data_IF_449124781248
#
_entry.id   IF_449124781248
#
_cell.length_a   1.000
_cell.length_b   1.000
_cell.length_c   1.000
_cell.angle_alpha   90.00
_cell.angle_beta   90.00
_cell.angle_gamma   90.00
#
_symmetry.space_group_name_H-M   'P 1'
#
loop_
_entity.id
_entity.type
_entity.pdbx_description
1 polymer ?
#
# COMPACT_ATOMS: atom_id res chain seq x y z
N UNK A 1 3.62 13.21 -8.33
CA UNK A 1 4.90 11.92 -7.51
C UNK A 1 5.11 11.53 -8.89
N UNK A 2 6.50 10.56 -8.04
CA UNK A 2 7.28 9.83 -9.01
C UNK A 2 6.58 8.23 -8.50
N UNK A 3 6.34 7.72 -10.08
CA UNK A 3 5.46 6.18 -9.95
C UNK A 3 6.93 4.89 -10.66
N UNK A 4 6.81 3.96 -9.95
CA UNK A 4 7.93 3.15 -9.37
C UNK A 4 7.51 1.88 -9.68
N UNK A 5 7.63 1.12 -10.74
CA UNK A 5 6.26 -0.28 -10.90
C UNK A 5 7.99 -1.13 -10.97
N UNK A 6 7.60 -1.96 -10.01
CA UNK A 6 7.75 -3.50 -9.41
C UNK A 6 7.55 -4.75 -9.43
N UNK A 7 8.77 -5.71 -10.12
CA UNK A 7 8.17 -7.33 -9.78
C UNK A 7 7.87 -7.20 -8.47
N UNK A 8 6.19 -8.73 -8.67
CA UNK A 8 5.70 -9.23 -7.86
C UNK A 8 6.82 -10.44 -7.24
N UNK A 9 8.20 -10.81 -7.84
CA UNK A 9 9.34 -11.38 -7.37
C UNK A 9 10.68 -10.59 -7.20
N UNK A 10 11.10 -10.41 -6.31
CA UNK A 10 12.18 -10.56 -5.66
C UNK A 10 13.54 -10.68 -6.80
N UNK A 11 14.73 -10.35 -6.57
CA UNK A 11 15.94 -10.67 -7.25
C UNK A 11 16.33 -12.54 -7.28
N UNK A 12 16.15 -12.45 -5.76
CA UNK A 12 16.40 -13.51 -5.36
C UNK A 12 15.20 -14.59 -6.11
N UNK A 13 14.40 -14.47 -6.74
CA UNK A 13 13.13 -15.04 -7.17
C UNK A 13 12.09 -15.16 -6.16
N UNK A 14 12.04 -15.00 -4.88
CA UNK A 14 11.04 -15.19 -3.70
C UNK A 14 9.90 -13.90 -4.47
N UNK A 15 8.96 -14.35 -3.72
CA UNK A 15 7.97 -13.36 -3.77
C UNK A 15 7.85 -12.32 -2.67
N UNK A 16 8.00 -11.00 -3.96
CA UNK A 16 8.05 -9.85 -3.10
C UNK A 16 6.43 -9.12 -2.40
N UNK A 17 6.48 -9.26 -1.42
CA UNK A 17 5.29 -8.64 -0.62
C UNK A 17 5.48 -7.39 -0.04
N UNK A 18 3.70 -7.27 0.65
CA UNK A 18 3.42 -5.89 0.86
C UNK A 18 4.56 -5.45 2.03
N UNK A 19 5.08 -6.92 3.03
CA UNK A 19 5.90 -5.74 3.83
C UNK A 19 7.31 -5.42 3.36
N UNK A 20 7.80 -5.66 2.20
CA UNK A 20 8.82 -5.66 2.09
C UNK A 20 8.72 -4.19 1.04
N UNK A 21 7.78 -4.17 0.31
CA UNK A 21 7.60 -2.62 -0.62
C UNK A 21 7.13 -1.41 1.15
N UNK A 22 6.64 -1.81 1.73
CA UNK A 22 6.22 -1.03 3.21
C UNK A 22 8.04 -0.84 3.94
N UNK A 23 9.40 -1.69 4.00
CA UNK A 23 10.11 -1.72 4.62
C UNK A 23 10.88 -0.55 3.85
N UNK A 24 10.76 -0.34 2.30
CA UNK A 24 11.57 0.62 1.54
C UNK A 24 10.96 2.53 2.04
N UNK A 25 9.89 2.31 3.14
CA UNK A 25 9.12 3.19 3.39
C UNK A 25 9.71 3.62 4.69
N UNK A 26 10.18 4.68 5.34
CA UNK A 26 10.49 5.25 6.67
C UNK A 26 9.61 5.25 7.15
N UNK A 27 10.12 5.00 8.73
CA UNK A 27 8.93 5.50 10.14
C UNK A 27 7.98 6.39 9.57
N UNK A 28 6.90 6.65 9.59
CA UNK A 28 6.02 8.30 9.36
C UNK A 28 4.67 7.89 10.08
N UNK A 29 3.74 8.95 10.38
CA UNK A 29 3.14 9.27 11.33
C UNK A 29 1.62 9.57 10.08
N UNK A 30 1.46 9.13 8.51
CA UNK A 30 0.92 8.79 7.93
C UNK A 30 -0.36 7.98 8.34
N UNK A 31 -1.73 8.59 8.25
CA UNK A 31 -3.20 7.86 7.72
C UNK A 31 -3.03 7.02 6.84
N UNK A 32 -2.44 5.75 6.85
CA UNK A 32 -2.84 4.76 5.53
C UNK A 32 -4.26 4.66 5.70
N UNK A 33 -4.53 4.53 4.47
CA UNK A 33 -5.95 4.37 4.10
C UNK A 33 -6.30 3.23 3.03
N UNK A 34 -6.68 2.06 3.24
CA UNK A 34 -6.66 0.84 2.51
C UNK A 34 -7.78 0.93 1.83
N UNK A 35 -7.84 0.72 0.67
CA UNK A 35 -8.88 1.16 0.04
C UNK A 35 -9.51 -0.27 -0.55
N UNK A 36 -8.70 -0.79 -1.50
CA UNK A 36 -9.05 -2.10 -1.66
C UNK A 36 -7.88 -2.93 -1.49
N UNK A 37 -8.43 -4.80 -1.14
CA UNK A 37 -7.83 -5.88 -0.48
C UNK A 37 -8.13 -6.72 -0.95
N UNK A 38 -7.38 -8.38 -1.63
CA UNK A 38 -7.53 -9.27 -1.49
C UNK A 38 -6.30 -9.88 -1.44
N UNK A 39 -6.45 -11.25 -0.32
CA UNK A 39 -4.81 -12.20 -0.02
C UNK A 39 -5.15 -12.77 0.73
N UNK A 40 -4.19 -13.66 1.25
CA UNK A 40 -3.70 -14.44 1.63
C UNK A 40 -2.82 -14.25 3.30
N UNK A 41 -3.62 -14.71 4.62
CA UNK A 41 -2.50 -14.48 5.79
C UNK A 41 -3.39 -14.63 7.33
N UNK A 42 -2.94 -13.57 7.99
CA UNK A 42 -3.88 -13.20 9.26
C UNK A 42 -4.04 -11.63 8.94
N UNK A 43 -5.70 -11.77 9.29
CA UNK A 43 -6.00 -10.21 9.00
C UNK A 43 -5.92 -9.65 10.38
N UNK A 44 -6.28 -8.10 10.63
CA UNK A 44 -6.29 -7.72 11.95
C UNK A 44 -7.17 -8.10 13.11
N UNK A 45 -6.23 -7.86 14.08
CA UNK A 45 -7.36 -8.10 15.25
C UNK A 45 -7.82 -9.71 15.35
N UNK A 46 -6.97 -10.70 14.51
CA UNK A 46 -7.22 -12.40 14.60
C UNK A 46 -8.80 -12.71 13.74
N UNK A 47 -9.18 -11.55 13.13
CA UNK A 47 -10.75 -11.70 12.13
C UNK A 47 -10.26 -12.65 11.21
N UNK A 48 -11.23 -13.38 10.04
CA UNK A 48 -10.88 -14.28 9.37
C UNK A 48 -10.34 -12.88 7.81
N UNK A 49 -10.17 -13.69 7.08
CA UNK A 49 -9.18 -12.89 6.06
C UNK A 49 -9.99 -12.42 4.99
N UNK A 50 -11.09 -13.70 5.11
CA UNK A 50 -12.35 -13.14 4.11
C UNK A 50 -13.29 -12.20 4.69
N UNK A 51 -13.67 -11.90 6.08
CA UNK A 51 -14.32 -11.05 6.72
C UNK A 51 -13.75 -9.52 6.64
N UNK A 52 -12.30 -9.28 6.59
CA UNK A 52 -11.88 -8.57 6.30
C UNK A 52 -12.01 -8.24 5.37
N UNK A 53 -11.60 -8.78 4.17
CA UNK A 53 -11.59 -8.56 2.90
C UNK A 53 -12.97 -7.78 2.62
N UNK A 54 -14.23 -8.88 3.03
CA UNK A 54 -15.48 -7.98 3.08
C UNK A 54 -15.84 -6.60 3.57
N UNK A 55 -15.10 -6.42 4.89
CA UNK A 55 -14.88 -5.20 5.52
C UNK A 55 -14.65 -3.65 5.00
N UNK A 56 -13.25 -4.50 4.32
CA UNK A 56 -12.90 -3.41 3.06
C UNK A 56 -13.83 -2.77 1.82
N UNK A 57 -13.81 -3.92 1.33
CA UNK A 57 -14.98 -3.42 -0.06
C UNK A 57 -16.34 -2.76 0.33
N UNK A 58 -16.92 -3.46 1.91
CA UNK A 58 -18.17 -2.42 2.24
C UNK A 58 -17.84 -1.03 2.74
N UNK A 59 -16.48 -1.22 3.29
CA UNK A 59 -16.32 0.39 3.77
C UNK A 59 -16.60 1.51 2.94
N UNK A 60 -17.00 2.72 2.97
CA UNK A 60 -17.61 3.92 2.00
C UNK A 60 -16.03 4.89 1.59
N UNK A 61 -15.54 4.76 2.39
CA UNK A 61 -14.04 5.64 2.07
C UNK A 61 -12.75 4.41 2.36
N UNK A 62 -12.33 3.57 3.25
CA UNK A 62 -11.16 3.32 3.19
C UNK A 62 -11.21 2.35 4.64
N UNK A 63 -10.70 1.29 4.78
CA UNK A 63 -9.94 1.07 5.97
C UNK A 63 -8.90 1.66 6.70
N UNK A 64 -8.85 2.14 7.79
CA UNK A 64 -7.39 2.70 8.30
C UNK A 64 -6.56 1.95 9.14
N UNK A 65 -5.24 2.10 8.91
CA UNK A 65 -4.25 2.05 9.69
C UNK A 65 -3.26 3.22 10.43
N UNK A 66 -2.69 3.09 11.21
CA UNK A 66 -1.72 3.99 11.78
C UNK A 66 -0.17 2.84 10.80
N UNK A 67 0.59 3.36 11.04
CA UNK A 67 1.97 2.99 10.35
C UNK A 67 2.51 2.08 11.03
N UNK A 68 2.35 1.52 12.16
CA UNK A 68 2.78 0.59 12.97
C UNK A 68 1.08 -0.66 13.09
N UNK A 69 0.33 -0.58 12.75
CA UNK A 69 -0.72 -1.70 12.41
C UNK A 69 -1.30 -1.71 11.11
N UNK A 70 -0.67 -0.70 9.97
CA UNK A 70 -0.28 -1.04 8.80
C UNK A 70 1.13 -2.25 8.72
N UNK A 71 2.36 -2.08 9.18
CA UNK A 71 3.01 -2.66 9.00
C UNK A 71 2.96 -4.26 9.53
N UNK A 72 2.16 -4.44 11.02
CA UNK A 72 1.91 -6.09 11.74
C UNK A 72 0.94 -6.32 10.60
N UNK A 73 -0.15 -5.71 10.14
CA UNK A 73 -0.96 -6.36 9.09
C UNK A 73 0.06 -6.64 8.48
N UNK A 74 0.68 -6.44 7.99
CA UNK A 74 1.44 -6.67 6.43
C UNK A 74 2.53 -7.67 6.71
N UNK A 75 2.82 -7.64 7.76
CA UNK A 75 3.80 -8.97 8.41
C UNK A 75 3.19 -10.51 8.78
N UNK A 76 2.15 -10.38 8.88
CA UNK A 76 0.87 -10.83 8.80
C UNK A 76 0.41 -11.93 7.61
N UNK A 77 0.98 -11.40 6.27
CA UNK A 77 -0.08 -11.63 4.88
C UNK A 77 1.08 -12.80 4.51
N UNK A 78 0.52 -13.72 4.18
CA UNK A 78 1.30 -15.29 2.80
C UNK A 78 1.53 -14.11 1.35
N UNK A 79 0.35 -13.41 1.08
CA UNK A 79 0.65 -12.96 0.02
C UNK A 79 -0.60 -11.90 -0.37
N UNK A 80 -0.35 -10.89 -0.97
CA UNK A 80 -1.09 -9.92 -1.53
C UNK A 80 -1.37 -10.41 -2.90
N UNK A 81 -2.88 -10.28 -3.40
CA UNK A 81 -3.24 -10.32 -4.89
C UNK A 81 -3.43 -8.99 -5.59
N UNK A 82 -4.62 -8.64 -4.64
CA UNK A 82 -5.11 -6.87 -4.98
C UNK A 82 -4.88 -6.14 -3.69
N UNK A 83 -4.58 -4.74 -3.65
CA UNK A 83 -4.29 -4.21 -2.95
C UNK A 83 -4.43 -2.43 -3.71
N UNK A 84 -5.17 -1.69 -2.96
CA UNK A 84 -4.65 -0.13 -2.84
C UNK A 84 -4.62 0.69 -1.72
N UNK A 85 -3.62 0.88 -1.49
CA UNK A 85 -2.89 1.54 -0.31
C UNK A 85 -2.43 3.00 -0.69
N UNK A 86 -3.33 4.10 0.28
CA UNK A 86 -2.93 5.59 0.22
C UNK A 86 -2.16 6.16 1.58
N UNK A 87 -1.39 6.81 1.06
CA UNK A 87 -0.87 7.76 2.82
C UNK A 87 -1.17 8.93 2.44
N UNK A 88 -1.59 9.55 3.73
CA UNK A 88 -2.22 11.10 3.42
C UNK A 88 -1.88 11.52 4.96
N UNK A 89 -1.53 12.86 4.57
CA UNK A 89 -1.31 13.73 5.75
C UNK A 89 -2.82 14.57 6.15
N UNK A 90 -3.72 14.28 6.23
CA UNK A 90 -4.81 14.24 6.23
C UNK A 90 -6.11 13.63 6.01
N UNK A 91 -7.34 13.90 6.23
CA UNK A 91 -8.47 12.94 5.86
C UNK A 91 -8.86 12.97 4.78
N UNK A 92 -8.68 11.71 3.85
CA UNK A 92 -9.95 11.73 2.75
C UNK A 92 -11.32 11.40 3.07
N UNK A 93 -11.92 12.48 2.28
CA UNK A 93 -13.25 12.24 2.11
C UNK A 93 -14.23 11.84 0.77
N UNK A 94 -13.38 10.80 0.36
CA UNK A 94 -14.35 9.91 -0.88
C UNK A 94 -13.25 8.15 -1.33
N UNK A 95 -13.67 7.37 -1.48
CA UNK A 95 -13.14 6.46 -2.04
C UNK A 95 -12.03 6.93 -3.18
N UNK A 96 -11.23 6.43 -3.24
CA UNK A 96 -10.08 6.44 -4.31
C UNK A 96 -10.51 5.36 -5.65
N UNK A 97 -10.32 5.78 -6.49
CA UNK A 97 -9.96 4.42 -7.34
C UNK A 97 -8.52 4.32 -8.02
N UNK A 98 -8.23 3.47 -8.33
CA UNK A 98 -6.09 3.47 -8.65
C UNK A 98 -6.11 4.72 -10.09
N UNK A 99 -7.36 4.46 -10.93
CA UNK A 99 -7.44 5.42 -12.25
C UNK A 99 -7.38 6.70 -12.35
N UNK A 100 -7.75 7.16 -10.92
CA UNK A 100 -7.75 8.93 -10.84
C UNK A 100 -6.59 9.17 -9.61
N UNK A 101 -6.30 8.32 -9.04
CA UNK A 101 -4.93 8.65 -8.41
C UNK A 101 -3.86 8.57 -9.48
N UNK A 102 -3.66 7.45 -10.62
CA UNK A 102 -2.65 7.56 -11.25
C UNK A 102 -2.68 9.17 -12.96
N UNK A 103 -4.40 9.51 -12.50
CA UNK A 103 -4.21 10.68 -13.50
C UNK A 103 -4.19 12.16 -13.02
N UNK A 104 -4.61 11.90 -11.58
CA UNK A 104 -4.69 13.29 -11.43
C UNK A 104 -4.95 13.26 -9.89
N UNK A 105 -3.54 13.65 -8.94
CA UNK A 105 -3.80 13.44 -7.76
C UNK A 105 -4.42 14.99 -6.94
N UNK A 106 -4.86 14.28 -5.46
CA UNK A 106 -5.02 15.38 -4.60
C UNK A 106 -3.85 15.93 -3.99
N UNK A 107 -3.88 17.46 -3.39
CA UNK A 107 -3.10 17.46 -2.56
C UNK A 107 -3.10 16.70 -1.88
N UNK A 108 -1.99 16.52 -0.74
CA UNK A 108 -1.68 15.73 0.52
C UNK A 108 -1.73 14.20 0.55
N UNK A 109 -1.63 13.67 -1.10
CA UNK A 109 -1.00 12.01 -0.98
C UNK A 109 0.19 12.21 -1.09
N UNK A 110 0.97 11.49 -0.22
CA UNK A 110 2.32 10.78 0.24
C UNK A 110 2.57 9.73 -0.78
N UNK A 111 1.93 8.88 -0.22
CA UNK A 111 2.39 7.22 -1.23
C UNK A 111 1.06 6.78 -1.53
N UNK A 112 1.04 5.87 -2.52
CA UNK A 112 0.32 4.91 -3.18
C UNK A 112 1.03 3.68 -3.62
N UNK A 113 0.26 2.66 -3.10
CA UNK A 113 0.86 1.49 -3.39
C UNK A 113 -0.01 0.34 -4.22
N UNK A 114 -0.17 -0.31 -4.70
CA UNK A 114 -0.86 -0.76 -5.37
C UNK A 114 -0.35 -1.69 -6.61
N UNK A 115 -0.91 -3.25 -6.29
CA UNK A 115 -0.79 -4.48 -7.25
C UNK A 115 -2.70 -4.51 -7.19
N UNK A 116 -2.64 -5.23 -8.59
CA UNK A 116 -4.06 -5.74 -9.16
C UNK A 116 -3.62 -7.52 -10.00
N UNK A 117 -4.52 -8.72 -9.51
CA UNK A 117 -4.03 -10.06 -9.86
C UNK A 117 -2.74 -10.37 -9.57
N UNK A 118 -1.83 -9.72 -8.61
CA UNK A 118 -0.23 -10.20 -8.42
C UNK A 118 0.78 -9.94 -8.84
N UNK A 119 0.36 -8.87 -10.56
CA UNK A 119 1.14 -9.12 -11.98
C UNK A 119 2.69 -8.13 -11.23
N UNK A 120 2.42 -6.76 -10.92
CA UNK A 120 3.39 -5.90 -10.68
C UNK A 120 2.41 -4.94 -9.43
N UNK A 121 3.62 -4.65 -8.74
CA UNK A 121 3.75 -3.58 -7.95
C UNK A 121 3.75 -1.95 -8.75
N UNK A 122 2.70 -0.90 -8.48
CA UNK A 122 2.87 0.39 -8.35
C UNK A 122 3.10 0.97 -7.52
N UNK A 123 4.05 1.79 -7.22
CA UNK A 123 4.00 2.98 -6.01
C UNK A 123 4.76 4.32 -6.16
N UNK A 124 4.16 4.88 -5.92
CA UNK A 124 4.29 6.57 -5.80
C UNK A 124 4.61 7.21 -4.93
N UNK A 125 5.35 7.97 -5.31
CA UNK A 125 5.88 8.80 -3.98
C UNK A 125 5.78 9.74 -4.43
N UNK A 126 5.23 10.80 -3.57
CA UNK A 126 5.38 12.07 -3.31
C UNK A 126 6.39 13.23 -3.52
N UNK A 127 7.23 14.23 -4.62
CA UNK A 127 7.89 14.57 -5.30
C UNK A 127 8.16 15.83 -3.98
N UNK A 128 9.63 15.69 -3.39
CA UNK A 128 9.81 17.06 -2.45
C UNK A 128 9.55 16.34 -1.27
N UNK A 129 9.11 15.27 -1.08
CA UNK A 129 9.19 14.10 0.24
C UNK A 129 10.41 14.19 0.80
N UNK A 130 11.05 14.57 2.05
CA UNK A 130 12.43 14.69 2.43
C UNK A 130 13.77 13.52 2.08
N UNK A 131 13.06 11.75 1.72
CA UNK A 131 13.37 10.73 1.92
C UNK A 131 12.68 10.34 0.27
N UNK A 132 12.17 10.89 -0.28
CA UNK A 132 11.88 10.50 -1.77
C UNK A 132 13.07 9.65 -2.84
N UNK A 133 14.54 10.22 -2.95
CA UNK A 133 15.10 9.91 -3.35
C UNK A 133 15.77 8.24 -2.70
N UNK A 134 15.71 8.64 -1.68
CA UNK A 134 16.55 7.22 -0.74
C UNK A 134 14.99 6.20 -1.01
N UNK A 135 13.58 6.48 -0.39
CA UNK A 135 13.15 5.39 -0.86
C UNK A 135 12.53 4.94 -2.20
N UNK A 136 12.97 5.45 -3.59
CA UNK A 136 12.86 5.15 -4.86
C UNK A 136 14.16 4.20 -4.97
N UNK A 137 15.16 4.84 -4.79
CA UNK A 137 16.82 3.39 -4.57
C UNK A 137 16.20 2.64 -4.08
N UNK A 138 15.68 2.37 -2.91
CA UNK A 138 15.78 0.98 -2.26
C UNK A 138 14.14 0.06 -2.71
N UNK A 139 13.14 1.14 -3.57
CA UNK A 139 12.62 0.10 -4.31
C UNK A 139 12.61 -0.49 -5.60
N UNK A 140 13.99 0.35 -6.47
CA UNK A 140 13.89 -0.14 -7.42
C UNK A 140 15.35 -1.28 -7.37
N UNK A 141 15.61 -1.38 -5.99
CA UNK A 141 16.95 -2.42 -5.31
C UNK A 141 16.39 -3.38 -5.42
N UNK A 142 15.03 -3.30 -5.16
CA UNK A 142 14.11 -5.14 -4.57
C UNK A 142 14.23 -5.62 -5.57
#
# INVERSE_FOLDING_TARGET
MRWITLSTRKKSGELLDLYDVLDAIPDNDYVWHLIEFYGFGAAPEGMNISDFEQLVLWSEISYTFSWLELRQFARGLHQTIDCLLVANRGMIRKKYFFDELRGNLEEFVAYVIYVNDGEQWEVAVEEGEANTESVVATLVSL
#
